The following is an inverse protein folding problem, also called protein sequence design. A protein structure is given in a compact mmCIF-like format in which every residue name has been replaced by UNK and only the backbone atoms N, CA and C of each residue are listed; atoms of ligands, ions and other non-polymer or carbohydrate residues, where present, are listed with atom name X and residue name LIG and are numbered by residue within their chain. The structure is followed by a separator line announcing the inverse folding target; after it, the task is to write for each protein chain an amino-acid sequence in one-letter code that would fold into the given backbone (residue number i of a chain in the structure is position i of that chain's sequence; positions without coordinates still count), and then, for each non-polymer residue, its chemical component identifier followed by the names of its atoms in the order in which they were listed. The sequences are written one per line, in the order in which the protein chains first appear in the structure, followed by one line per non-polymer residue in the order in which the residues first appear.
data_IF_343541124374
#
_entry.id   IF_343541124374
#
_cell.length_a   1.000
_cell.length_b   1.000
_cell.length_c   1.000
_cell.angle_alpha   90.00
_cell.angle_beta   90.00
_cell.angle_gamma   90.00
#
_symmetry.space_group_name_H-M   'P 1'
#
loop_
_entity.id
_entity.type
_entity.pdbx_description
1 polymer ?
#
# COMPACT_ATOMS: atom_id res chain seq x y z
N UNK A 1 -11.11 8.38 -17.14
CA UNK A 1 -11.82 6.72 -16.82
C UNK A 1 -10.49 6.26 -16.67
N UNK A 2 -10.31 5.81 -15.45
CA UNK A 2 -9.01 4.92 -15.07
C UNK A 2 -9.40 3.44 -15.31
N UNK A 3 -8.41 2.34 -15.90
CA UNK A 3 -8.60 1.21 -15.90
C UNK A 3 -8.35 0.82 -14.74
N UNK A 4 -7.50 1.55 -13.17
CA UNK A 4 -7.88 0.90 -12.26
C UNK A 4 -8.80 0.55 -11.27
N UNK A 5 -8.95 -0.62 -10.65
CA UNK A 5 -10.18 -0.21 -9.85
C UNK A 5 -9.91 0.25 -8.76
N UNK A 6 -11.31 0.53 -8.51
CA UNK A 6 -11.67 1.93 -7.12
C UNK A 6 -11.09 1.14 -5.96
N UNK A 7 -10.44 1.49 -5.03
CA UNK A 7 -10.20 0.55 -3.45
C UNK A 7 -10.65 1.28 -1.98
N UNK A 8 -11.75 0.33 -2.01
CA UNK A 8 -12.03 0.82 -0.82
C UNK A 8 -11.66 0.38 0.93
N UNK A 9 -11.91 1.49 2.09
CA UNK A 9 -11.18 0.86 3.46
C UNK A 9 -11.51 -0.40 3.72
N UNK A 10 -12.30 -1.04 3.23
CA UNK A 10 -12.14 -2.71 3.46
C UNK A 10 -10.81 -3.74 3.04
N UNK A 11 -10.51 -2.99 1.71
CA UNK A 11 -9.29 -3.84 1.24
C UNK A 11 -7.97 -3.58 2.44
N UNK A 12 -8.56 -1.98 2.59
CA UNK A 12 -7.02 -1.86 4.00
C UNK A 12 -7.42 -2.18 4.88
N UNK A 13 -8.12 -2.40 5.54
CA UNK A 13 -8.53 -3.36 7.02
C UNK A 13 -8.44 -5.30 6.92
N UNK A 14 -8.20 -5.68 5.84
CA UNK A 14 -7.96 -6.54 5.92
C UNK A 14 -6.70 -6.52 5.47
N UNK A 15 -5.86 -5.82 5.00
CA UNK A 15 -4.43 -5.81 5.07
C UNK A 15 -3.91 -5.84 6.53
N UNK A 16 -4.32 -4.69 6.77
CA UNK A 16 -3.73 -3.95 8.71
C UNK A 16 -3.96 -5.28 9.57
N UNK A 17 -5.35 -6.16 8.99
CA UNK A 17 -5.52 -7.46 9.60
C UNK A 17 -4.39 -8.35 9.95
N UNK A 18 -4.00 -8.76 8.82
CA UNK A 18 -2.83 -10.00 8.21
C UNK A 18 -1.82 -9.32 8.81
N UNK A 19 -1.36 -7.81 8.71
CA UNK A 19 0.20 -7.71 9.01
C UNK A 19 -0.13 -7.73 10.87
N UNK A 20 -1.34 -7.19 11.52
CA UNK A 20 -1.40 -7.12 13.05
C UNK A 20 -1.27 -9.16 13.72
N UNK A 21 -2.01 -9.85 12.60
CA UNK A 21 -1.55 -11.07 13.02
C UNK A 21 0.23 -11.57 13.24
N UNK A 22 0.46 -11.05 11.99
CA UNK A 22 1.89 -11.55 12.10
C UNK A 22 3.37 -10.54 12.65
N UNK A 23 2.98 -9.25 13.22
CA UNK A 23 3.46 -7.95 13.52
C UNK A 23 3.30 -7.69 14.68
N UNK A 24 4.27 -7.83 15.85
CA UNK A 24 3.95 -7.65 16.69
C UNK A 24 4.16 -6.10 17.05
N UNK A 25 2.93 -4.93 17.50
CA UNK A 25 2.91 -3.92 18.05
C UNK A 25 3.37 -2.81 16.63
N UNK A 26 2.94 -2.86 15.15
CA UNK A 26 2.98 -2.69 13.92
C UNK A 26 2.79 -0.90 14.21
N UNK A 27 3.66 -0.15 13.52
CA UNK A 27 3.57 1.19 13.25
C UNK A 27 3.43 1.27 12.03
N UNK A 28 2.02 1.78 11.47
CA UNK A 28 1.73 2.11 10.34
C UNK A 28 1.99 3.90 9.61
N UNK A 29 2.51 3.88 8.43
CA UNK A 29 3.18 5.31 8.05
C UNK A 29 2.57 5.55 6.42
N UNK A 30 1.41 6.06 6.33
CA UNK A 30 0.11 6.34 5.55
C UNK A 30 0.52 7.59 4.40
N UNK A 31 0.58 7.11 3.46
CA UNK A 31 1.22 8.12 2.15
C UNK A 31 0.08 7.69 1.20
N UNK A 32 -0.46 9.69 1.15
CA UNK A 32 -1.56 9.80 1.03
C UNK A 32 -1.91 11.03 -0.15
N UNK A 33 -2.21 11.54 -0.73
CA UNK A 33 -2.76 13.01 -1.68
C UNK A 33 -3.85 13.35 -1.08
N UNK A 34 -4.64 12.38 -0.63
CA UNK A 34 -6.34 12.63 0.15
C UNK A 34 -5.96 12.98 2.01
N UNK A 35 -5.86 13.87 2.54
CA UNK A 35 -5.09 13.43 3.77
C UNK A 35 -6.39 13.53 4.81
N UNK A 36 -7.60 14.30 4.19
CA UNK A 36 -8.85 14.57 4.57
C UNK A 36 -9.45 13.20 4.75
N UNK A 37 -9.33 12.03 3.74
CA UNK A 37 -9.91 10.78 3.45
C UNK A 37 -9.26 10.05 4.28
N UNK A 38 -7.89 10.04 4.36
CA UNK A 38 -7.07 9.05 5.33
C UNK A 38 -7.20 9.65 6.84
N UNK A 39 -7.37 10.49 7.10
CA UNK A 39 -7.82 10.91 9.08
C UNK A 39 -9.58 10.22 9.15
N UNK A 40 -10.22 10.58 8.45
CA UNK A 40 -11.57 10.04 8.29
C UNK A 40 -11.67 8.52 8.35
N UNK A 41 -11.03 7.51 7.41
CA UNK A 41 -11.10 6.13 7.22
C UNK A 41 -10.18 5.57 8.07
N UNK A 42 -9.41 6.05 8.13
CA UNK A 42 -7.96 4.93 8.68
C UNK A 42 -8.13 5.08 10.18
N UNK A 43 -9.06 6.08 10.98
CA UNK A 43 -9.62 6.36 12.29
C UNK A 43 -9.17 5.08 13.46
N UNK A 44 -9.49 3.79 12.78
CA UNK A 44 -9.42 2.42 13.07
C UNK A 44 -7.83 1.82 13.54
N UNK A 45 -6.92 2.56 13.15
CA UNK A 45 -5.21 2.35 13.37
C UNK A 45 -5.19 3.33 14.80
N UNK A 46 -5.73 4.12 15.03
CA UNK A 46 -5.42 4.70 16.31
C UNK A 46 -3.84 5.39 16.58
N UNK A 47 -3.54 5.19 17.65
CA UNK A 47 -2.01 5.73 17.56
C UNK A 47 -1.07 5.23 17.03
N UNK A 48 -1.51 4.09 16.32
CA UNK A 48 -0.50 3.23 15.70
C UNK A 48 -0.36 3.87 14.02
N UNK A 49 -0.88 5.18 13.78
CA UNK A 49 -1.08 5.76 12.47
C UNK A 49 -0.35 6.69 12.55
N UNK A 50 0.65 6.85 11.91
CA UNK A 50 1.47 8.45 11.04
C UNK A 50 1.21 8.50 9.46
N UNK A 51 0.54 10.03 9.66
CA UNK A 51 0.78 9.84 8.60
C UNK A 51 1.59 10.77 7.64
N UNK A 52 2.00 10.67 6.16
CA UNK A 52 3.16 11.26 6.10
C UNK A 52 2.64 12.27 5.02
N UNK A 53 2.44 13.55 5.09
CA UNK A 53 2.35 14.40 4.19
C UNK A 53 3.10 15.52 3.74
N UNK A 54 4.35 15.50 4.26
CA UNK A 54 5.63 16.67 4.18
C UNK A 54 5.89 16.63 2.88
N UNK A 55 5.91 15.62 2.06
CA UNK A 55 7.07 15.26 0.89
C UNK A 55 5.77 15.63 -0.47
N UNK A 56 5.87 16.56 -1.08
CA UNK A 56 4.95 17.38 -2.28
C UNK A 56 5.79 17.39 -3.62
N UNK A 57 5.07 17.46 -4.56
CA UNK A 57 5.38 18.46 -5.92
C UNK A 57 6.99 17.41 -5.76
N UNK A 58 8.47 18.03 -6.20
CA UNK A 58 9.56 17.49 -6.86
C UNK A 58 9.72 16.71 -5.59
N UNK A 59 9.16 16.88 -4.28
CA UNK A 59 10.06 15.99 -3.12
C UNK A 59 9.16 14.47 -2.91
N UNK A 60 8.55 14.35 -3.90
CA UNK A 60 7.31 13.07 -3.51
C UNK A 60 8.48 12.03 -3.80
N UNK A 61 9.84 11.99 -4.27
CA UNK A 61 10.51 10.87 -4.43
C UNK A 61 10.80 10.19 -3.40
N UNK A 62 10.98 11.40 -2.57
CA UNK A 62 11.50 10.83 -0.77
C UNK A 62 10.27 10.03 -0.29
N UNK A 63 9.10 10.12 -0.03
CA UNK A 63 8.08 9.27 -0.05
C UNK A 63 8.30 7.99 -0.53
N UNK A 64 8.66 7.78 -1.56
CA UNK A 64 9.39 6.39 -2.29
C UNK A 64 10.84 5.69 -1.81
N UNK A 65 11.23 6.86 -0.79
CA UNK A 65 12.47 5.88 0.03
C UNK A 65 12.02 5.84 0.94
N UNK A 66 11.44 6.41 1.93
CA UNK A 66 10.68 5.93 3.01
C UNK A 66 9.86 4.90 3.22
N UNK A 67 8.76 4.76 2.07
CA UNK A 67 7.98 2.86 1.76
C UNK A 67 8.96 2.20 1.57
N UNK A 68 10.33 2.39 0.77
CA UNK A 68 10.97 1.45 0.49
C UNK A 68 12.22 0.51 1.78
N UNK A 69 11.65 1.82 2.65
CA UNK A 69 12.65 1.48 4.10
C UNK A 69 11.56 1.19 4.94
N UNK A 70 10.42 0.81 5.21
CA UNK A 70 9.69 0.33 5.63
C UNK A 70 10.07 -1.70 6.41
N UNK A 71 9.58 -2.10 7.22
CA UNK A 71 9.86 -3.11 7.13
C UNK A 71 8.82 -4.38 5.90
N UNK A 72 7.15 -4.08 5.75
CA UNK A 72 6.61 -4.19 5.25
C UNK A 72 5.57 -3.26 4.72
N UNK A 73 5.10 -3.78 3.26
CA UNK A 73 4.42 -2.85 2.71
C UNK A 73 3.22 -3.19 2.15
N UNK A 74 1.88 -2.27 2.41
CA UNK A 74 0.51 -2.24 1.61
C UNK A 74 0.56 -1.13 1.04
N UNK A 75 0.12 -1.86 -0.50
CA UNK A 75 -0.01 -1.73 -1.49
C UNK A 75 -1.09 -0.68 -2.32
N UNK A 76 -1.61 0.28 -2.15
CA UNK A 76 -2.48 1.01 -3.56
C UNK A 76 -2.38 0.35 -5.05
N UNK A 77 -3.38 0.22 -5.93
CA UNK A 77 -3.13 -0.68 -7.45
C UNK A 77 -2.57 1.04 -7.80
N UNK A 78 -1.49 1.66 -7.48
CA UNK A 78 -0.44 2.29 -8.42
C UNK A 78 0.99 1.76 -8.61
N UNK A 79 1.31 2.51 -9.38
CA UNK A 79 3.20 1.67 -9.62
C UNK A 79 3.33 2.66 -8.86
N UNK A 80 2.94 3.82 -8.28
CA UNK A 80 4.17 4.37 -7.11
C UNK A 80 4.41 3.78 -5.97
N UNK A 81 3.59 2.93 -5.23
CA UNK A 81 3.51 1.88 -4.02
C UNK A 81 3.92 0.58 -4.74
N UNK A 82 4.18 0.88 -5.67
CA UNK A 82 4.12 -1.08 -6.00
C UNK A 82 6.18 -0.93 -6.09
N UNK A 83 6.33 0.26 -6.35
CA UNK A 83 7.98 0.73 -7.02
C UNK A 83 8.24 0.67 -5.36
N UNK A 84 7.78 1.11 -4.52
CA UNK A 84 8.38 1.44 -2.93
C UNK A 84 8.55 0.24 -2.40
N UNK A 85 7.16 -0.99 -2.49
CA UNK A 85 7.70 -2.21 -2.21
C UNK A 85 8.11 -3.19 -3.03
N UNK A 86 8.79 -3.06 -4.09
CA UNK A 86 9.93 -3.58 -5.24
C UNK A 86 11.09 -3.08 -4.48
N UNK A 87 11.05 -1.98 -4.35
CA UNK A 87 12.40 -1.58 -3.98
C UNK A 87 13.15 -1.92 -2.55
N UNK A 88 11.97 -2.15 -1.72
CA UNK A 88 12.08 -2.93 -0.29
C UNK A 88 13.35 -3.98 -0.12
N UNK A 89 14.18 -3.83 0.54
CA UNK A 89 15.31 -5.11 0.49
C UNK A 89 15.05 -6.07 1.60
N UNK A 90 14.01 -5.66 2.75
CA UNK A 90 14.01 -6.51 3.83
C UNK A 90 13.63 -8.16 3.48
N UNK A 91 14.56 -9.19 3.72
CA UNK A 91 13.93 -10.56 3.15
C UNK A 91 12.74 -10.71 3.52
N UNK A 92 12.05 -10.51 4.77
CA UNK A 92 11.08 -10.63 5.55
C UNK A 92 10.03 -10.35 5.54
N UNK A 93 9.99 -8.92 4.05
CA UNK A 93 8.73 -8.51 4.39
C UNK A 93 7.52 -9.11 3.84
N UNK A 94 6.78 -8.04 4.16
CA UNK A 94 5.50 -8.78 3.56
C UNK A 94 5.23 -7.46 2.96
N UNK A 95 4.44 -8.20 1.67
CA UNK A 95 4.12 -7.11 0.84
C UNK A 95 2.37 -7.63 0.57
N UNK A 96 1.18 -6.61 0.72
CA UNK A 96 -0.14 -6.78 0.26
C UNK A 96 0.01 -6.10 -0.65
N UNK A 97 -0.97 -6.28 -1.54
CA UNK A 97 -1.80 -5.85 -3.18
C UNK A 97 -3.21 -5.91 -2.94
N UNK A 98 -3.50 -5.37 -3.67
CA UNK A 98 -5.38 -5.48 -3.88
C UNK A 98 -5.37 -6.42 -4.96
N UNK A 99 -6.25 -7.27 -4.80
CA UNK A 99 -6.56 -8.48 -5.62
C UNK A 99 -6.66 -8.20 -6.90
N UNK A 100 -7.86 -7.07 -6.95
CA UNK A 100 -7.90 -6.23 -8.15
C UNK A 100 -7.37 -4.84 -8.20
N UNK A 101 -6.32 -5.45 -9.35
CA UNK A 101 -5.84 -4.30 -9.62
C UNK A 101 -5.90 -3.51 -10.50
N UNK A 102 -6.66 -4.13 -11.49
CA UNK A 102 -7.54 -3.40 -12.54
C UNK A 102 -9.11 -3.59 -12.66
N UNK A 103 -9.89 -3.21 -13.00
CA UNK A 103 -11.69 -2.95 -12.95
C UNK A 103 -11.79 -3.70 -14.59
N UNK A 104 -11.22 -4.10 -15.39
CA UNK A 104 -11.27 -4.83 -16.17
C UNK A 104 -10.61 -6.05 -16.16
N UNK A 105 -11.14 -7.42 -16.80
CA UNK A 105 -10.73 -8.09 -16.84
C UNK A 105 -9.54 -8.83 -17.60
N UNK A 106 -9.75 -7.92 -19.01
CA UNK A 106 -8.32 -7.69 -20.28
C UNK A 106 -7.30 -7.28 -19.28
N UNK A 107 -7.16 -7.03 -18.57
CA UNK A 107 -5.78 -6.36 -18.16
C UNK A 107 -5.45 -7.79 -16.99
N UNK A 108 -6.23 -8.76 -16.53
CA UNK A 108 -5.60 -9.87 -15.66
C UNK A 108 -4.58 -10.41 -16.22
N UNK A 109 -4.04 -10.52 -17.15
CA UNK A 109 -2.79 -11.25 -17.93
C UNK A 109 -1.73 -9.83 -17.39
N UNK A 110 -1.81 -8.78 -17.74
CA UNK A 110 -0.67 -7.76 -17.03
C UNK A 110 -0.87 -7.77 -15.60
N UNK A 111 -1.52 -8.02 -14.77
CA UNK A 111 -1.31 -8.11 -13.84
C UNK A 111 -0.69 -9.27 -13.30
N UNK A 112 -1.04 -10.73 -13.55
CA UNK A 112 0.19 -11.74 -13.09
C UNK A 112 1.75 -11.41 -13.15
N UNK A 113 1.78 -10.90 -14.80
CA UNK A 113 3.32 -10.53 -14.77
C UNK A 113 3.51 -9.57 -14.25
N UNK A 114 2.90 -8.20 -13.68
CA UNK A 114 3.22 -7.24 -12.42
C UNK A 114 3.40 -7.53 -11.41
N UNK A 115 2.88 -8.83 -10.84
CA UNK A 115 2.78 -9.01 -9.64
C UNK A 115 3.66 -10.09 -8.81
N UNK A 116 4.83 -10.10 -8.28
CA UNK A 116 5.43 -11.03 -7.76
C UNK A 116 4.98 -12.11 -7.09
N UNK A 117 5.17 -12.94 -7.36
CA UNK A 117 3.85 -14.44 -6.60
C UNK A 117 4.53 -14.85 -5.06
N UNK A 118 5.29 -14.31 -4.50
CA UNK A 118 5.43 -13.90 -3.00
C UNK A 118 4.47 -13.31 -2.31
N UNK A 119 4.22 -11.82 -3.05
CA UNK A 119 3.31 -10.84 -2.42
C UNK A 119 1.45 -11.19 -2.38
N UNK A 120 1.22 -10.64 -1.34
CA UNK A 120 -0.25 -11.73 -0.95
C UNK A 120 -1.39 -10.47 -1.38
N UNK A 121 -2.25 -11.49 -2.54
CA UNK A 121 -3.11 -10.68 -2.73
C UNK A 121 -4.95 -10.75 -1.83
N UNK A 122 -5.15 -9.29 -1.87
CA UNK A 122 -6.05 -9.34 -0.65
C UNK A 122 -7.29 -8.13 -1.00
#
# INVERSE_FOLDING_TARGET
NSPFALLDIEYYKRAVDLICDKVENPVFYVFSNDIEWVKEKFVFLGDSMTIVDHNQGEKSYLDLVLMSNCKHNICANSSFSWWGAWLNQNQDKIVIVPEKWFKDKSYVNSTYDLIPTEWIKK
#
